data_IF_336509718202
#
_entry.id   IF_336509718202
#
_cell.length_a   1.000
_cell.length_b   1.000
_cell.length_c   1.000
_cell.angle_alpha   90.00
_cell.angle_beta   90.00
_cell.angle_gamma   90.00
#
_symmetry.space_group_name_H-M   'P 1'
#
loop_
_entity.id
_entity.type
_entity.pdbx_description
1 polymer ?
#
# COMPACT_ATOMS: atom_id res chain seq x y z
N UNK A 1 2.32 -16.23 1.72
CA UNK A 1 3.53 -15.97 2.68
C UNK A 1 3.87 -15.07 3.93
N UNK A 2 4.20 -15.24 4.69
CA UNK A 2 4.94 -14.08 5.81
C UNK A 2 6.25 -13.85 6.21
N UNK A 3 6.58 -12.78 6.20
CA UNK A 3 7.81 -12.29 6.97
C UNK A 3 7.70 -12.87 8.57
N UNK A 4 9.42 -13.22 8.72
CA UNK A 4 9.85 -14.03 9.82
C UNK A 4 10.57 -12.73 10.56
N UNK A 5 9.57 -11.91 11.92
CA UNK A 5 10.36 -10.66 12.25
C UNK A 5 9.99 -11.35 13.52
N UNK A 6 9.02 -10.49 14.75
CA UNK A 6 8.52 -10.64 15.81
C UNK A 6 7.46 -10.53 16.43
N UNK A 7 6.91 -12.18 16.64
CA UNK A 7 5.66 -12.08 17.14
C UNK A 7 4.83 -11.19 18.25
N UNK A 8 5.95 -11.05 19.11
CA UNK A 8 5.82 -10.36 20.70
C UNK A 8 6.29 -8.75 20.35
N UNK A 9 6.71 -8.29 18.99
CA UNK A 9 6.65 -7.00 18.81
C UNK A 9 5.58 -5.52 18.98
N UNK A 10 6.23 -4.71 19.69
CA UNK A 10 5.11 -3.63 20.26
C UNK A 10 4.12 -3.25 18.95
N UNK A 11 4.84 -2.88 17.84
CA UNK A 11 3.68 -2.79 17.02
C UNK A 11 3.59 -4.12 16.07
N UNK A 12 2.31 -4.02 15.88
CA UNK A 12 1.19 -4.86 15.61
C UNK A 12 1.67 -5.42 14.08
N UNK A 13 1.97 -4.13 13.50
CA UNK A 13 2.52 -4.71 11.66
C UNK A 13 3.32 -5.56 11.29
N UNK A 14 4.48 -5.36 12.97
CA UNK A 14 5.79 -5.96 12.32
C UNK A 14 5.42 -7.42 12.91
N UNK A 15 4.39 -7.58 13.76
CA UNK A 15 4.04 -9.04 13.45
C UNK A 15 3.62 -10.47 12.45
N UNK A 16 5.43 -10.40 11.97
CA UNK A 16 5.15 -11.70 10.68
C UNK A 16 4.22 -11.15 9.88
N UNK A 17 4.65 -9.75 9.04
CA UNK A 17 3.35 -9.37 8.13
C UNK A 17 3.30 -10.40 7.24
N UNK A 18 2.02 -10.10 6.09
CA UNK A 18 1.73 -11.43 5.46
C UNK A 18 2.56 -10.42 4.06
N UNK A 19 3.64 -11.11 3.43
CA UNK A 19 3.74 -10.58 1.97
C UNK A 19 3.17 -10.88 0.62
N UNK A 20 2.58 -12.14 0.77
CA UNK A 20 1.99 -12.90 -0.31
C UNK A 20 0.67 -13.46 -0.24
N UNK A 21 -0.50 -13.31 -0.95
CA UNK A 21 -1.85 -14.24 -0.60
C UNK A 21 -1.55 -14.82 -2.22
N UNK A 22 -2.17 -16.07 -2.01
CA UNK A 22 -3.34 -16.48 -3.14
C UNK A 22 -4.19 -15.93 -3.60
N UNK A 23 -4.41 -16.06 -4.85
CA UNK A 23 -5.78 -15.15 -5.85
C UNK A 23 -5.81 -16.25 -7.02
N UNK A 24 -6.83 -17.40 -6.74
CA UNK A 24 -6.83 -18.12 -7.96
C UNK A 24 -7.59 -17.81 -8.95
N UNK A 25 -8.61 -17.13 -8.81
CA UNK A 25 -9.87 -17.26 -9.91
C UNK A 25 -10.21 -16.18 -10.54
N UNK A 26 -9.32 -14.91 -10.41
CA UNK A 26 -9.36 -13.38 -10.88
C UNK A 26 -7.96 -13.41 -11.79
N UNK A 27 -8.27 -13.31 -13.08
CA UNK A 27 -7.07 -12.76 -13.90
C UNK A 27 -7.03 -10.80 -13.75
N UNK A 28 -5.48 -10.96 -13.42
CA UNK A 28 -4.81 -9.50 -13.20
C UNK A 28 -5.32 -8.69 -14.55
N UNK A 29 -5.55 -7.63 -14.74
CA UNK A 29 -6.16 -6.67 -15.76
C UNK A 29 -4.54 -6.88 -16.51
N UNK A 30 -3.26 -6.50 -16.26
CA UNK A 30 -2.23 -5.96 -17.25
C UNK A 30 -1.48 -7.62 -17.02
N UNK A 31 -1.62 -8.55 -16.61
CA UNK A 31 -0.80 -9.71 -17.07
C UNK A 31 -1.52 -10.85 -16.56
N UNK A 32 -2.71 -11.50 -16.81
CA UNK A 32 -3.56 -12.00 -17.21
C UNK A 32 -3.74 -13.19 -16.16
N UNK A 33 -3.19 -14.40 -16.51
CA UNK A 33 -3.48 -15.61 -15.81
C UNK A 33 -1.88 -15.75 -15.47
N UNK A 34 -0.97 -15.05 -15.61
CA UNK A 34 0.38 -15.59 -15.01
C UNK A 34 0.86 -15.68 -14.32
N UNK A 35 0.29 -15.04 -13.25
CA UNK A 35 0.20 -15.01 -11.73
C UNK A 35 -0.91 -15.17 -11.05
N UNK A 36 -0.58 -16.18 -10.06
CA UNK A 36 -1.69 -16.81 -9.18
C UNK A 36 -1.45 -16.34 -7.52
N UNK A 37 -0.59 -15.71 -7.17
CA UNK A 37 -0.06 -15.23 -6.06
C UNK A 37 0.60 -13.68 -6.17
N UNK A 38 -0.17 -13.13 -5.48
CA UNK A 38 0.46 -11.23 -5.37
C UNK A 38 0.63 -10.68 -4.35
N UNK A 39 1.52 -9.86 -3.97
CA UNK A 39 2.48 -8.97 -2.81
C UNK A 39 0.73 -8.63 -2.38
N UNK A 40 1.05 -8.06 -0.83
CA UNK A 40 0.74 -7.24 -0.29
C UNK A 40 1.58 -5.64 -0.95
N UNK A 41 0.33 -4.79 0.17
CA UNK A 41 0.83 -3.40 -0.33
C UNK A 41 2.40 -3.16 0.80
N UNK A 42 2.29 -3.84 1.91
CA UNK A 42 3.65 -3.48 2.63
C UNK A 42 4.62 -4.00 2.23
N UNK A 43 4.64 -5.01 1.33
CA UNK A 43 5.62 -5.68 0.55
C UNK A 43 6.45 -4.87 -0.49
N UNK A 44 4.99 -5.02 -1.37
CA UNK A 44 5.24 -4.18 -3.12
C UNK A 44 5.81 -2.74 -2.83
N UNK A 45 5.28 -1.68 -2.15
CA UNK A 45 4.97 -0.58 -2.02
C UNK A 45 6.83 0.06 -2.08
N UNK A 46 7.60 -0.79 -0.51
CA UNK A 46 8.82 -0.09 -0.67
C UNK A 46 9.90 -0.50 -1.25
N UNK A 47 9.57 -1.65 -2.31
CA UNK A 47 10.37 -2.36 -3.03
C UNK A 47 10.20 -1.28 -4.29
N UNK A 48 9.11 -0.95 -4.90
CA UNK A 48 8.33 -0.35 -5.84
C UNK A 48 9.68 1.09 -5.89
N UNK A 49 9.31 1.80 -4.82
CA UNK A 49 9.94 3.00 -4.51
C UNK A 49 11.68 2.50 -4.57
N UNK A 50 12.11 1.58 -3.95
CA UNK A 50 13.79 2.02 -4.29
C UNK A 50 13.62 1.52 -5.87
N UNK A 51 13.22 0.05 -6.40
CA UNK A 51 13.14 0.18 -7.71
C UNK A 51 13.15 1.10 -9.09
N UNK A 52 12.33 1.83 -8.42
CA UNK A 52 12.01 3.44 -9.08
C UNK A 52 12.95 4.34 -8.54
N UNK A 53 13.69 4.24 -7.60
CA UNK A 53 14.52 5.11 -7.61
C UNK A 53 14.23 6.17 -6.79
N UNK A 54 12.85 6.61 -6.12
CA UNK A 54 12.18 7.16 -5.33
C UNK A 54 13.41 7.62 -4.01
N UNK A 55 13.53 8.91 -4.04
CA UNK A 55 14.03 9.50 -2.67
C UNK A 55 13.13 9.65 -1.43
N UNK A 56 12.35 10.28 -2.22
CA UNK A 56 10.84 10.68 -1.08
C UNK A 56 9.63 10.31 -1.45
N UNK A 57 9.10 8.77 -0.78
CA UNK A 57 7.89 8.26 -0.62
C UNK A 57 6.89 8.99 0.12
N UNK A 58 6.37 9.63 -0.65
CA UNK A 58 5.03 11.02 0.30
C UNK A 58 3.57 10.10 0.64
N UNK A 59 3.17 9.48 1.53
CA UNK A 59 1.94 9.48 1.88
C UNK A 59 1.44 9.85 3.16
N UNK A 60 -0.04 9.59 3.32
CA UNK A 60 -1.23 10.11 4.20
C UNK A 60 -1.06 9.41 5.73
N UNK A 61 -0.95 10.25 6.79
CA UNK A 61 -1.03 9.93 8.18
C UNK A 61 -1.46 8.67 8.51
N UNK A 62 -2.05 7.46 7.65
CA UNK A 62 -2.43 6.60 7.41
C UNK A 62 -1.59 5.19 7.92
N UNK A 63 -0.76 5.54 7.07
CA UNK A 63 0.89 4.36 6.74
C UNK A 63 1.88 4.91 8.08
N UNK A 64 1.73 5.80 9.36
CA UNK A 64 2.67 6.13 10.00
C UNK A 64 3.27 4.91 10.79
N UNK A 65 1.91 4.15 11.00
CA UNK A 65 2.99 2.61 11.85
C UNK A 65 3.19 1.71 10.40
N UNK A 66 3.02 1.84 9.45
CA UNK A 66 3.69 1.25 8.31
C UNK A 66 4.81 1.19 8.11
N UNK A 67 5.45 3.01 8.87
CA UNK A 67 6.63 3.20 7.79
C UNK A 67 8.10 2.36 8.09
N UNK A 68 7.81 1.54 9.96
CA UNK A 68 8.77 0.77 10.64
C UNK A 68 9.20 -0.41 9.95
N UNK A 69 7.56 -1.32 9.17
CA UNK A 69 7.96 -1.99 8.11
C UNK A 69 8.55 -2.06 6.76
N UNK A 70 8.38 -0.44 6.70
CA UNK A 70 8.19 -0.26 5.05
C UNK A 70 9.99 -0.13 5.02
N UNK A 71 10.83 0.04 5.85
CA UNK A 71 12.17 0.75 6.34
C UNK A 71 12.48 -1.18 6.24
N UNK A 72 12.27 -1.63 7.29
CA UNK A 72 12.55 -2.81 7.54
C UNK A 72 12.54 -4.10 6.10
N UNK A 73 11.72 -3.88 5.41
CA UNK A 73 11.84 -5.13 4.19
C UNK A 73 12.64 -4.43 3.17
N UNK A 74 12.84 -2.87 2.88
CA UNK A 74 13.77 -2.41 2.21
C UNK A 74 15.54 -2.62 2.84
N UNK A 75 15.91 -2.48 4.00
CA UNK A 75 16.75 -2.83 4.72
C UNK A 75 17.44 -4.18 4.72
N UNK A 76 16.64 -5.27 4.41
CA UNK A 76 16.30 -6.82 4.38
C UNK A 76 16.81 -7.07 2.82
N UNK A 77 15.87 -6.78 1.73
CA UNK A 77 16.33 -7.20 0.87
C UNK A 77 17.46 -6.36 0.43
N UNK A 78 17.90 -4.86 0.78
CA UNK A 78 19.53 -4.19 0.29
C UNK A 78 20.48 -5.29 1.11
N UNK A 79 20.10 -6.11 2.21
CA UNK A 79 21.10 -6.82 3.00
C UNK A 79 21.52 -7.92 2.20
N UNK A 80 20.54 -8.57 1.42
CA UNK A 80 20.79 -9.46 0.57
C UNK A 80 21.63 -9.29 -0.52
N UNK A 81 22.06 -8.20 -0.92
CA UNK A 81 22.50 -7.48 -2.42
C UNK A 81 21.45 -7.74 -3.45
N UNK A 82 20.08 -7.98 -3.21
CA UNK A 82 19.01 -7.48 -4.17
C UNK A 82 18.41 -6.31 -4.96
N UNK A 83 18.69 -5.59 -4.28
CA UNK A 83 18.53 -3.87 -4.42
C UNK A 83 19.89 -3.26 -4.89
N UNK A 84 19.84 -3.14 -6.06
CA UNK A 84 20.40 -1.85 -6.61
C UNK A 84 20.20 -0.39 -6.65
N UNK A 85 20.36 -0.03 -5.09
CA UNK A 85 20.01 1.60 -5.18
C UNK A 85 21.31 2.26 -4.23
N UNK A 86 21.35 2.78 -4.59
CA UNK A 86 22.33 3.82 -4.07
C UNK A 86 22.15 4.64 -2.20
N UNK A 87 20.81 4.81 -2.63
CA UNK A 87 20.05 5.07 -1.22
C UNK A 87 18.39 4.36 -0.73
N UNK A 88 18.28 4.03 0.02
CA UNK A 88 17.27 3.61 0.63
C UNK A 88 15.89 4.60 0.60
N UNK A 89 15.15 4.57 -0.04
CA UNK A 89 13.36 5.35 -0.38
C UNK A 89 13.31 6.21 1.17
N UNK A 90 12.65 7.35 1.52
CA UNK A 90 12.36 7.60 2.88
C UNK A 90 10.96 7.74 2.98
N UNK A 91 9.95 7.23 3.83
CA UNK A 91 8.98 7.52 3.97
C UNK A 91 8.30 8.81 4.51
N UNK A 92 7.65 9.83 3.94
CA UNK A 92 7.30 11.14 4.90
C UNK A 92 5.71 11.11 4.78
N UNK A 93 5.10 11.29 5.84
CA UNK A 93 3.45 11.60 6.13
C UNK A 93 3.37 12.81 6.08
N UNK A 94 1.93 13.24 5.53
CA UNK A 94 0.83 14.55 5.73
C UNK A 94 -0.10 14.49 6.06
N UNK A 95 -0.72 14.87 6.61
CA UNK A 95 -2.29 14.95 7.12
C UNK A 95 -2.79 14.75 5.73
N UNK A 96 -4.01 14.31 5.81
CA UNK A 96 -4.90 14.30 4.78
C UNK A 96 -5.89 15.02 4.51
N UNK A 97 -6.60 15.56 3.55
CA UNK A 97 -7.45 16.91 3.01
C UNK A 97 -8.50 15.95 4.09
N UNK A 98 -9.29 16.87 4.80
CA UNK A 98 -10.31 16.24 5.30
C UNK A 98 -11.73 18.05 5.22
N UNK A 99 -12.30 17.86 4.42
CA UNK A 99 -13.19 19.26 3.99
C UNK A 99 -14.85 18.62 4.75
N UNK A 100 -15.53 20.00 5.27
CA UNK A 100 -16.56 19.76 5.93
C UNK A 100 -17.76 19.46 4.91
N UNK A 101 -18.65 19.05 5.11
CA UNK A 101 -20.03 18.24 4.06
C UNK A 101 -19.54 18.15 3.01
N UNK A 102 -18.26 17.29 2.98
CA UNK A 102 -17.98 16.67 2.15
C UNK A 102 -17.72 15.33 1.79
N UNK A 103 -17.92 14.51 1.46
CA UNK A 103 -17.24 13.00 1.93
C UNK A 103 -16.46 11.97 0.76
N UNK A 104 -15.25 12.26 1.32
CA UNK A 104 -13.77 11.96 -0.05
C UNK A 104 -14.19 9.91 0.04
N UNK A 105 -15.12 9.45 1.03
CA UNK A 105 -14.43 7.47 0.90
C UNK A 105 -15.10 6.98 -0.14
N UNK A 106 -14.08 6.45 -1.12
CA UNK A 106 -14.67 5.44 -2.29
C UNK A 106 -16.31 4.81 -1.58
N UNK A 107 -15.74 4.12 -0.43
CA UNK A 107 -16.90 3.33 0.03
C UNK A 107 -18.61 4.26 -0.14
N UNK A 108 -18.30 5.17 0.72
CA UNK A 108 -19.57 6.12 0.72
C UNK A 108 -19.92 6.83 -0.43
N UNK A 109 -18.90 7.55 -1.61
CA UNK A 109 -19.15 8.17 -2.83
C UNK A 109 -20.08 6.73 -3.64
N UNK A 110 -19.36 5.71 -3.63
CA UNK A 110 -19.70 4.46 -4.59
C UNK A 110 -21.50 4.22 -3.97
N UNK A 111 -21.81 4.24 -2.70
CA UNK A 111 -23.10 4.05 -2.39
C UNK A 111 -24.38 5.02 -2.71
N UNK A 112 -23.64 6.80 -2.91
CA UNK A 112 -24.50 7.69 -3.50
C UNK A 112 -24.81 7.24 -5.43
N UNK A 113 -23.62 6.89 -6.10
CA UNK A 113 -23.76 6.39 -7.19
C UNK A 113 -24.74 5.55 -7.30
N UNK A 114 -24.28 3.97 -6.71
CA UNK A 114 -25.31 2.72 -6.80
C UNK A 114 -26.80 3.48 -6.13
N UNK A 115 -26.93 3.91 -5.01
CA UNK A 115 -28.23 4.51 -4.93
C UNK A 115 -28.82 5.41 -5.68
N UNK A 116 -28.24 6.06 -6.85
CA UNK A 116 -29.08 7.02 -7.73
C UNK A 116 -29.19 8.46 -6.93
N UNK A 117 -28.39 8.66 -5.77
CA UNK A 117 -28.54 9.77 -5.31
C UNK A 117 -27.74 10.92 -5.71
N UNK A 118 -26.91 10.38 -6.61
CA UNK A 118 -26.13 11.54 -7.68
C UNK A 118 -26.51 10.93 -8.86
N UNK A 119 -26.18 11.57 -10.36
CA UNK A 119 -26.06 10.87 -11.56
C UNK A 119 -25.29 10.27 -11.51
N UNK A 120 -24.31 10.39 -11.31
CA UNK A 120 -22.42 9.90 -11.82
C UNK A 120 -21.69 9.94 -10.76
N UNK A 121 -20.39 9.45 -11.11
CA UNK A 121 -18.96 10.16 -10.50
C UNK A 121 -18.88 11.17 -11.26
N UNK A 122 -19.58 11.67 -12.01
CA UNK A 122 -18.65 13.30 -12.98
C UNK A 122 -19.90 14.22 -12.36
N UNK A 123 -21.13 13.71 -11.62
CA UNK A 123 -22.19 14.35 -11.03
C UNK A 123 -21.54 15.84 -10.16
N UNK A 124 -22.09 16.95 -10.56
CA UNK A 124 -21.00 18.09 -9.74
C UNK A 124 -21.40 18.22 -8.82
N UNK A 125 -22.15 17.68 -7.97
CA UNK A 125 -22.26 17.58 -6.16
C UNK A 125 -21.15 16.78 -5.79
N UNK A 126 -20.77 15.42 -6.63
CA UNK A 126 -19.54 14.57 -6.04
C UNK A 126 -18.12 15.35 -6.10
#
# INVERSE_FOLDING_TARGET
LRAKIDMKHRNVIMRDPIMYRLVKDTPHPRTGDAWCMYPSYDWAHGLSDAIEGITHSVCTLEFNMHNELYDWFNEKVMSLGELECSALPRQYEFARLEMTHIVVSKRKLKRLVDGGNVGGWDDPRM
#
